data_IF_872871098936
#
_entry.id   IF_872871098936
#
_cell.length_a   1.000
_cell.length_b   1.000
_cell.length_c   1.000
_cell.angle_alpha   90.00
_cell.angle_beta   90.00
_cell.angle_gamma   90.00
#
_symmetry.space_group_name_H-M   'P 1'
#
loop_
_entity.id
_entity.type
_entity.pdbx_description
1 polymer ?
#
# COMPACT_ATOMS: atom_id res chain seq x y z
N UNK A 1 0.55 -6.74 12.11
CA UNK A 1 -0.53 -6.56 11.38
C UNK A 1 -0.29 -5.70 9.81
N UNK A 2 -0.55 -5.46 8.79
CA UNK A 2 -0.43 -4.82 7.60
C UNK A 2 -1.46 -3.88 7.51
N UNK A 3 -3.23 -4.20 8.31
CA UNK A 3 -3.87 -3.28 8.18
C UNK A 3 -4.62 -3.09 9.78
N UNK A 4 -5.32 -1.98 9.74
CA UNK A 4 -6.04 -1.49 11.14
C UNK A 4 -7.31 -1.72 10.64
N UNK A 5 -8.73 -1.92 11.37
CA UNK A 5 -9.93 -1.58 10.79
C UNK A 5 -10.50 -0.45 11.85
N UNK A 6 -11.36 0.63 11.83
CA UNK A 6 -12.07 1.31 12.20
C UNK A 6 -13.42 1.65 11.85
N UNK A 7 -13.69 0.50 12.34
CA UNK A 7 -15.40 0.36 11.67
C UNK A 7 -15.45 -0.49 10.30
N UNK A 8 -16.04 0.17 9.64
CA UNK A 8 -16.35 0.30 8.05
C UNK A 8 -15.05 0.48 7.25
N UNK A 9 -14.21 1.27 8.07
CA UNK A 9 -12.87 1.47 7.52
C UNK A 9 -11.80 0.93 7.46
N UNK A 10 -11.35 0.07 6.62
CA UNK A 10 -9.53 -0.83 6.87
C UNK A 10 -8.61 0.67 6.22
N UNK A 11 -7.66 0.23 7.07
CA UNK A 11 -5.92 1.15 6.75
C UNK A 11 -5.30 0.65 6.95
N UNK A 12 -4.23 0.40 5.69
CA UNK A 12 -3.13 0.34 5.94
C UNK A 12 -2.09 0.87 6.99
N UNK A 13 -1.34 -0.14 7.95
CA UNK A 13 -0.81 0.40 8.72
C UNK A 13 -0.05 1.29 8.94
N UNK A 14 0.60 1.58 7.65
CA UNK A 14 1.54 2.44 7.41
C UNK A 14 0.97 3.85 6.66
N UNK A 15 0.09 3.45 6.51
CA UNK A 15 -1.10 5.13 6.44
C UNK A 15 -1.91 5.86 7.79
N UNK A 16 -2.79 4.68 8.16
CA UNK A 16 -2.88 4.94 9.44
C UNK A 16 -1.80 5.68 10.43
N UNK A 17 -0.48 5.09 10.43
CA UNK A 17 0.70 5.99 11.57
C UNK A 17 1.03 7.20 11.21
N UNK A 18 0.93 7.17 9.19
CA UNK A 18 1.20 8.55 8.94
C UNK A 18 -0.20 9.74 9.18
N UNK A 19 -1.37 9.29 9.40
CA UNK A 19 -2.57 9.70 9.89
C UNK A 19 -2.55 10.39 10.91
N UNK A 20 -2.13 9.35 11.88
CA UNK A 20 -1.80 9.67 13.27
C UNK A 20 -0.46 10.86 13.64
N UNK A 21 0.58 10.37 12.48
CA UNK A 21 1.81 11.84 12.88
C UNK A 21 1.48 13.20 12.80
N UNK A 22 0.23 13.15 11.43
CA UNK A 22 0.17 14.39 11.34
C UNK A 22 -0.64 14.77 12.24
N UNK A 23 -1.76 14.11 12.17
CA UNK A 23 -2.76 14.50 13.35
C UNK A 23 -1.60 15.45 14.88
N UNK A 24 -1.19 14.35 15.12
CA UNK A 24 -0.42 14.70 16.24
C UNK A 24 0.40 15.72 16.23
N UNK A 25 0.94 16.12 15.01
CA UNK A 25 2.27 17.11 14.63
C UNK A 25 1.02 18.45 14.82
N UNK A 26 0.00 18.40 14.31
CA UNK A 26 -1.41 19.69 14.17
C UNK A 26 -2.03 19.83 15.70
N UNK A 27 -2.01 18.65 16.41
CA UNK A 27 -2.34 18.69 17.80
C UNK A 27 -0.90 19.27 18.28
N UNK A 28 -0.40 19.02 18.65
CA UNK A 28 0.98 19.61 19.46
C UNK A 28 1.91 21.08 18.99
N UNK A 29 1.13 21.09 17.94
CA UNK A 29 1.76 22.73 17.10
C UNK A 29 1.21 24.35 17.69
N UNK A 30 0.17 24.11 17.75
CA UNK A 30 -0.31 25.67 18.69
C UNK A 30 -0.77 25.49 20.15
N UNK A 31 -0.27 24.46 21.18
CA UNK A 31 -0.14 23.64 22.30
C UNK A 31 1.95 24.59 22.77
N UNK A 32 2.49 24.12 21.83
CA UNK A 32 3.99 24.06 21.77
C UNK A 32 4.03 25.78 21.08
N UNK A 33 3.32 26.45 20.27
CA UNK A 33 3.65 27.60 19.55
C UNK A 33 2.61 28.68 21.40
N UNK A 34 1.84 28.37 21.72
CA UNK A 34 1.85 29.48 23.34
C UNK A 34 3.05 29.54 24.04
N UNK A 35 3.05 27.77 24.42
CA UNK A 35 4.62 28.01 25.20
C UNK A 35 5.88 28.16 25.17
N UNK A 36 6.36 28.69 23.72
CA UNK A 36 7.44 29.16 23.55
C UNK A 36 7.07 30.44 22.52
N UNK A 37 6.08 30.86 22.59
CA UNK A 37 5.53 32.27 22.36
C UNK A 37 6.09 32.30 20.84
N UNK A 38 5.73 31.64 20.10
CA UNK A 38 6.12 31.49 18.87
C UNK A 38 4.79 31.81 18.10
N UNK A 39 5.24 32.17 16.53
CA UNK A 39 4.28 32.52 15.50
C UNK A 39 3.82 31.23 14.59
N UNK A 40 4.35 30.00 14.72
CA UNK A 40 4.84 28.94 14.25
C UNK A 40 3.46 28.33 13.77
N UNK A 41 2.51 28.04 14.60
CA UNK A 41 1.23 27.84 14.23
C UNK A 41 -0.10 28.52 12.98
N UNK A 42 0.73 29.99 12.57
CA UNK A 42 0.50 30.40 11.28
C UNK A 42 0.85 30.01 9.93
N UNK A 43 2.10 29.58 10.06
CA UNK A 43 2.69 28.48 8.72
C UNK A 43 2.66 27.02 9.06
N UNK A 44 3.07 26.43 9.77
CA UNK A 44 2.75 24.78 9.73
C UNK A 44 1.70 24.05 9.36
N UNK A 45 0.41 24.58 9.19
CA UNK A 45 -0.07 23.91 7.86
C UNK A 45 0.01 24.06 7.16
N UNK A 46 0.53 25.31 6.41
CA UNK A 46 0.90 25.44 4.59
C UNK A 46 2.50 25.02 4.39
N UNK A 47 3.13 24.91 5.35
CA UNK A 47 4.53 24.11 5.17
C UNK A 47 4.39 22.66 4.87
N UNK A 48 3.50 22.34 6.30
CA UNK A 48 2.80 20.64 5.37
C UNK A 48 2.11 20.05 4.19
N UNK A 49 1.18 21.04 3.63
CA UNK A 49 0.48 21.29 2.65
C UNK A 49 0.88 21.14 0.96
N UNK A 50 2.02 22.30 1.49
CA UNK A 50 3.39 22.52 0.29
C UNK A 50 3.95 21.21 0.54
N UNK A 51 4.72 20.79 1.26
CA UNK A 51 5.23 19.55 1.16
C UNK A 51 4.98 18.63 0.61
N UNK A 52 3.26 17.91 0.97
CA UNK A 52 2.57 17.01 0.52
C UNK A 52 2.28 16.77 -1.01
N UNK A 53 2.51 18.25 -1.49
CA UNK A 53 1.69 18.52 -2.94
C UNK A 53 2.89 18.41 -3.73
N UNK A 54 4.55 18.78 -3.49
CA UNK A 54 5.63 18.80 -4.04
C UNK A 54 6.02 17.60 -3.62
N UNK A 55 6.01 16.46 -2.99
CA UNK A 55 6.32 15.11 -2.77
C UNK A 55 5.22 14.74 -3.81
N UNK A 56 4.28 14.62 -3.95
CA UNK A 56 3.44 13.89 -4.76
C UNK A 56 3.39 14.39 -6.32
N UNK A 57 3.78 15.55 -6.41
CA UNK A 57 4.22 16.37 -8.07
C UNK A 57 5.31 15.80 -8.39
N UNK A 58 7.07 15.77 -7.24
CA UNK A 58 7.87 14.92 -7.84
C UNK A 58 7.84 13.42 -7.90
N UNK A 59 6.49 13.00 -7.88
CA UNK A 59 6.72 11.47 -8.00
C UNK A 59 6.05 11.17 -9.18
N UNK A 60 4.67 12.05 -9.57
CA UNK A 60 3.97 12.03 -10.79
C UNK A 60 5.27 12.37 -11.66
N UNK A 61 6.42 13.31 -12.01
CA UNK A 61 6.89 13.93 -12.59
C UNK A 61 8.01 12.75 -12.79
N UNK A 62 8.39 12.22 -11.87
CA UNK A 62 8.99 10.86 -12.02
C UNK A 62 8.77 9.49 -12.84
N UNK A 63 7.81 9.36 -12.70
CA UNK A 63 6.70 8.06 -13.04
C UNK A 63 5.48 8.58 -14.56
N UNK A 64 6.05 9.85 -15.36
CA UNK A 64 5.30 10.67 -16.10
C UNK A 64 5.00 9.69 -17.04
N UNK A 65 5.56 8.39 -17.44
CA UNK A 65 4.80 7.43 -18.27
C UNK A 65 3.74 6.45 -18.31
N UNK A 66 3.76 6.27 -16.62
CA UNK A 66 2.79 6.08 -16.51
C UNK A 66 1.41 6.79 -15.91
N UNK A 67 1.71 7.93 -15.72
CA UNK A 67 0.89 8.88 -15.16
C UNK A 67 0.10 9.46 -16.76
N UNK A 68 0.49 9.15 -17.65
CA UNK A 68 -0.20 10.07 -18.72
C UNK A 68 -1.22 8.72 -19.48
N UNK A 69 -0.99 7.61 -18.93
CA UNK A 69 -2.18 6.46 -19.47
C UNK A 69 -3.16 6.96 -18.73
N UNK A 70 -2.80 7.00 -17.43
CA UNK A 70 -4.27 7.33 -16.10
C UNK A 70 -4.14 8.44 -15.20
N UNK A 71 -4.33 9.81 -16.06
CA UNK A 71 -3.94 11.12 -15.88
C UNK A 71 -4.66 11.04 -14.07
N UNK A 72 -6.10 10.55 -13.99
CA UNK A 72 -6.44 11.04 -12.70
C UNK A 72 -5.98 10.54 -11.49
N UNK A 73 -4.92 9.58 -11.64
CA UNK A 73 -4.41 8.87 -10.97
C UNK A 73 -3.20 9.89 -9.80
N UNK A 74 -3.17 10.91 -10.57
CA UNK A 74 -2.45 11.92 -10.06
C UNK A 74 -3.35 12.58 -8.51
N UNK A 75 -4.52 12.96 -8.20
CA UNK A 75 -5.52 12.86 -7.51
C UNK A 75 -5.29 11.80 -6.21
N UNK A 76 -5.12 10.29 -6.75
CA UNK A 76 -5.06 9.47 -5.41
C UNK A 76 -4.20 9.18 -4.70
N UNK A 77 -4.02 10.34 -3.75
CA UNK A 77 -3.25 10.08 -3.14
C UNK A 77 -3.00 9.00 -1.92
N UNK A 78 -4.39 8.13 -1.93
CA UNK A 78 -4.67 6.69 -1.28
C UNK A 78 -3.54 5.96 -2.27
N UNK A 79 -2.98 6.06 -3.26
CA UNK A 79 -2.20 4.70 -4.03
C UNK A 79 -0.96 4.96 -3.40
N UNK A 80 -0.48 5.55 -2.48
CA UNK A 80 0.55 6.16 -1.92
C UNK A 80 1.70 7.18 -3.15
N UNK A 81 3.16 7.01 -3.43
CA UNK A 81 4.14 7.53 -4.23
C UNK A 81 4.07 8.72 -3.95
N UNK A 82 5.05 9.07 -2.91
CA UNK A 82 5.24 10.57 -2.86
C UNK A 82 7.19 10.63 -2.33
N UNK A 83 7.77 11.35 -3.28
CA UNK A 83 9.21 11.68 -3.62
C UNK A 83 9.30 12.69 -2.45
N UNK A 84 10.50 11.82 -1.75
CA UNK A 84 10.90 13.03 -0.60
C UNK A 84 11.76 14.39 -1.00
N UNK A 85 12.68 14.23 -2.11
CA UNK A 85 13.80 15.14 -1.99
C UNK A 85 12.42 16.79 -2.44
N UNK A 86 11.94 16.29 -3.54
CA UNK A 86 10.51 16.91 -4.27
C UNK A 86 9.73 17.84 -3.22
N UNK A 87 9.35 16.97 -2.04
CA UNK A 87 8.72 17.13 -0.78
C UNK A 87 9.81 18.02 0.36
N UNK A 88 11.09 17.80 0.46
CA UNK A 88 11.45 18.42 1.17
C UNK A 88 11.83 19.55 0.48
N UNK A 89 11.95 20.10 -0.61
CA UNK A 89 12.18 21.38 -1.57
C UNK A 89 11.01 21.33 -1.51
N UNK A 90 9.61 22.01 -1.32
CA UNK A 90 8.58 22.26 -0.99
C UNK A 90 8.53 22.71 0.20
N UNK A 91 8.54 21.95 1.09
CA UNK A 91 8.58 22.58 2.31
C UNK A 91 9.79 23.65 2.80
N UNK A 92 10.56 23.45 1.90
CA UNK A 92 11.95 24.78 2.23
C UNK A 92 11.76 25.68 1.23
N UNK A 93 11.15 25.63 0.37
CA UNK A 93 9.97 26.78 -0.42
C UNK A 93 9.34 27.60 0.11
N UNK A 94 8.38 27.21 0.32
CA UNK A 94 7.34 27.74 1.29
C UNK A 94 8.03 28.03 2.68
N UNK A 95 9.01 27.57 3.42
CA UNK A 95 9.33 28.32 4.48
C UNK A 95 10.30 29.09 3.84
N UNK A 96 10.72 29.49 3.06
CA UNK A 96 11.54 30.87 2.28
C UNK A 96 10.79 32.10 1.94
N UNK A 97 9.67 31.65 1.54
CA UNK A 97 8.11 32.70 1.15
C UNK A 97 7.46 32.89 2.58
N UNK A 98 7.39 32.05 2.82
CA UNK A 98 6.46 32.88 4.60
C UNK A 98 6.86 32.76 5.67
N UNK A 99 8.11 32.43 6.08
CA UNK A 99 8.51 32.74 7.48
C UNK A 99 9.67 33.72 7.37
N UNK A 100 9.24 35.05 7.89
CA UNK A 100 10.04 36.02 7.89
C UNK A 100 11.14 36.01 9.49
N UNK A 101 10.45 35.10 10.17
CA UNK A 101 11.61 34.96 11.76
C UNK A 101 11.52 33.80 11.73
N UNK A 102 12.84 33.31 12.32
CA UNK A 102 12.98 31.94 12.77
C UNK A 102 12.52 31.60 14.13
N UNK A 103 11.48 32.58 14.79
CA UNK A 103 11.00 32.50 16.41
C UNK A 103 10.21 31.10 16.25
N UNK A 104 10.24 30.73 15.36
CA UNK A 104 9.33 29.17 15.49
C UNK A 104 10.18 28.17 15.15
N UNK A 105 11.66 27.80 15.44
CA UNK A 105 11.98 26.71 14.95
C UNK A 105 12.04 26.11 16.05
N UNK A 106 12.07 26.14 17.21
CA UNK A 106 12.14 25.06 18.74
C UNK A 106 10.39 24.81 18.25
N UNK A 107 9.41 25.44 18.27
CA UNK A 107 8.15 24.73 18.15
C UNK A 107 7.69 23.76 16.96
N UNK A 108 8.20 24.26 15.75
CA UNK A 108 8.66 22.96 14.62
C UNK A 108 9.04 21.85 14.90
N UNK A 109 10.32 22.29 15.34
CA UNK A 109 11.23 21.14 15.50
C UNK A 109 10.23 20.01 16.87
N UNK A 110 9.73 20.71 17.90
CA UNK A 110 9.45 19.66 18.89
C UNK A 110 7.80 19.14 18.23
N UNK A 111 7.06 19.84 17.64
CA UNK A 111 6.07 19.11 16.90
C UNK A 111 5.93 18.28 15.75
N UNK A 112 7.02 18.49 15.35
CA UNK A 112 7.57 17.05 13.96
C UNK A 112 8.34 16.03 14.93
N UNK A 113 8.62 16.23 16.04
CA UNK A 113 9.34 14.95 16.94
C UNK A 113 8.38 14.11 17.68
N UNK A 114 7.04 15.07 18.06
CA UNK A 114 5.68 14.48 18.69
C UNK A 114 5.25 13.47 17.49
N UNK A 115 5.09 14.51 16.07
CA UNK A 115 4.61 13.17 15.32
C UNK A 115 5.42 12.41 14.58
N UNK A 116 6.63 12.37 14.39
CA UNK A 116 7.16 11.23 14.35
C UNK A 116 7.03 9.89 15.31
N UNK A 117 7.41 10.54 16.40
CA UNK A 117 7.53 9.61 17.56
C UNK A 117 6.15 8.80 17.41
N UNK A 118 5.01 9.31 17.40
CA UNK A 118 3.71 8.87 17.17
C UNK A 118 3.88 8.06 16.12
N UNK A 119 4.51 8.70 15.11
CA UNK A 119 4.54 7.05 13.82
C UNK A 119 5.20 6.42 13.58
N UNK A 120 6.17 6.40 14.18
CA UNK A 120 7.59 5.22 14.86
C UNK A 120 6.58 4.77 16.14
N UNK A 121 6.06 4.73 16.76
CA UNK A 121 5.68 4.03 18.23
C UNK A 121 4.72 3.11 17.17
N UNK A 122 3.92 3.96 16.40
CA UNK A 122 2.51 3.01 15.72
C UNK A 122 3.10 2.14 14.74
N UNK A 123 4.17 2.28 14.01
CA UNK A 123 4.85 1.08 13.14
C UNK A 123 5.47 0.14 14.11
N UNK A 124 6.47 0.64 15.05
CA UNK A 124 6.71 -0.57 15.89
C UNK A 124 6.16 -1.69 17.04
N UNK A 125 5.22 -0.74 17.25
CA UNK A 125 3.58 -1.61 17.75
C UNK A 125 3.34 -2.58 16.88
N UNK A 126 3.36 -2.08 15.49
CA UNK A 126 2.39 -3.25 14.54
C UNK A 126 3.18 -4.18 13.75
N UNK A 127 4.45 -4.27 13.64
CA UNK A 127 5.17 -4.49 12.61
C UNK A 127 5.50 -5.68 13.73
N UNK A 128 5.05 -6.82 13.65
CA UNK A 128 5.13 -8.04 14.12
C UNK A 128 4.33 -8.58 12.47
N UNK A 129 5.66 -9.00 11.79
CA UNK A 129 5.69 -9.54 10.57
C UNK A 129 6.35 -11.39 10.69
N UNK A 130 5.95 -12.19 11.76
CA UNK A 130 6.19 -13.39 11.82
C UNK A 130 6.26 -13.87 10.05
N UNK A 131 6.72 -14.41 9.71
CA UNK A 131 6.71 -15.16 8.34
C UNK A 131 6.06 -16.25 8.20
N UNK A 132 4.54 -16.25 8.12
CA UNK A 132 3.74 -16.42 7.89
C UNK A 132 3.85 -17.51 6.75
N UNK A 133 3.72 -18.97 6.77
CA UNK A 133 4.03 -19.68 5.59
C UNK A 133 2.88 -19.78 4.76
N UNK A 134 3.16 -20.17 3.56
CA UNK A 134 2.15 -20.67 2.27
C UNK A 134 1.45 -22.18 3.46
N UNK A 135 0.02 -21.50 3.09
CA UNK A 135 -1.31 -22.35 3.02
C UNK A 135 -1.03 -23.55 2.47
N UNK A 136 -1.18 -24.74 3.36
CA UNK A 136 -1.07 -25.96 3.01
C UNK A 136 -2.16 -26.45 2.01
N UNK A 137 -3.73 -26.39 2.70
CA UNK A 137 -4.88 -26.48 2.51
C UNK A 137 -5.18 -26.04 0.53
N UNK A 138 -5.21 -26.94 0.34
CA UNK A 138 -5.60 -26.99 -1.13
C UNK A 138 -6.85 -26.21 -1.55
N UNK A 139 -6.91 -25.75 -2.82
CA UNK A 139 -7.98 -24.52 -3.28
C UNK A 139 -8.38 -25.16 -4.26
N UNK A 140 -9.67 -24.92 -5.47
CA UNK A 140 -9.78 -25.59 -6.41
C UNK A 140 -9.26 -24.61 -7.70
N UNK A 141 -8.47 -24.74 -8.61
CA UNK A 141 -8.29 -24.65 -9.98
C UNK A 141 -9.82 -23.90 -10.42
N UNK A 142 -10.11 -22.93 -10.86
CA UNK A 142 -11.48 -22.14 -11.61
C UNK A 142 -11.44 -22.91 -13.15
N UNK A 143 -10.24 -23.07 -13.50
CA UNK A 143 -10.77 -23.85 -15.11
C UNK A 143 -10.29 -25.32 -14.97
N UNK A 144 -9.40 -25.78 -14.56
CA UNK A 144 -9.82 -27.15 -14.51
C UNK A 144 -9.93 -28.02 -13.76
N UNK A 145 -10.70 -27.24 -12.37
CA UNK A 145 -11.18 -28.22 -11.50
C UNK A 145 -9.91 -29.24 -10.55
N UNK A 146 -8.72 -28.69 -10.65
CA UNK A 146 -7.99 -29.56 -9.91
C UNK A 146 -7.64 -28.81 -8.44
N UNK A 147 -7.18 -29.40 -7.61
CA UNK A 147 -6.79 -29.15 -6.34
C UNK A 147 -5.54 -28.71 -6.39
N UNK A 148 -4.96 -27.65 -6.21
CA UNK A 148 -4.33 -26.70 -6.20
C UNK A 148 -3.74 -26.09 -4.27
N UNK A 149 -2.67 -27.00 -4.53
CA UNK A 149 -1.74 -26.17 -2.96
C UNK A 149 -1.04 -25.29 -3.34
N UNK A 150 -1.18 -23.50 -2.86
CA UNK A 150 -0.19 -22.51 -2.98
C UNK A 150 1.21 -23.42 -1.96
N UNK A 151 1.39 -24.46 -1.31
CA UNK A 151 2.51 -24.55 -0.93
C UNK A 151 3.56 -25.49 -2.05
N UNK A 152 2.78 -25.90 -2.90
CA UNK A 152 3.32 -26.26 -4.08
C UNK A 152 4.37 -25.84 -5.25
N UNK A 153 4.15 -24.17 -4.61
CA UNK A 153 5.43 -23.76 -5.48
C UNK A 153 6.40 -23.04 -4.41
N UNK A 154 6.70 -23.42 -3.57
CA UNK A 154 7.80 -23.27 -2.87
C UNK A 154 8.90 -23.66 -3.66
N UNK A 155 9.79 -22.74 -3.31
CA UNK A 155 11.39 -22.79 -4.09
C UNK A 155 11.59 -21.71 -4.76
N UNK A 156 10.19 -20.78 -5.49
CA UNK A 156 10.22 -19.70 -6.40
C UNK A 156 9.38 -18.21 -5.62
N UNK A 157 9.97 -17.58 -6.11
CA UNK A 157 8.86 -16.49 -5.65
C UNK A 157 7.91 -16.25 -5.77
N UNK A 158 6.57 -15.48 -5.01
CA UNK A 158 5.64 -15.80 -5.37
C UNK A 158 4.66 -14.57 -5.26
N UNK A 159 3.95 -14.03 -5.60
CA UNK A 159 2.57 -13.15 -5.53
C UNK A 159 1.53 -13.65 -5.27
N UNK A 160 0.78 -13.65 -4.13
CA UNK A 160 -0.57 -13.79 -4.12
C UNK A 160 -1.36 -12.59 -3.79
N UNK A 161 -2.55 -12.89 -4.49
CA UNK A 161 -3.60 -11.55 -5.12
C UNK A 161 -4.62 -12.12 -4.47
N UNK A 162 -5.49 -11.57 -3.40
CA UNK A 162 -6.80 -11.55 -2.41
C UNK A 162 -7.64 -10.71 -3.41
N UNK A 163 -8.74 -11.42 -4.18
CA UNK A 163 -9.98 -10.03 -5.15
C UNK A 163 -11.15 -10.83 -4.79
N UNK A 164 -12.38 -10.52 -5.11
CA UNK A 164 -13.25 -10.85 -5.83
C UNK A 164 -14.41 -9.80 -6.74
N UNK A 165 -14.57 -10.42 -7.94
CA UNK A 165 -15.37 -9.83 -8.70
C UNK A 165 -16.17 -8.49 -8.36
N UNK A 166 -17.18 -8.40 -6.73
CA UNK A 166 -17.88 -7.24 -6.75
C UNK A 166 -17.20 -6.43 -6.25
N UNK A 167 -15.73 -6.47 -5.82
CA UNK A 167 -14.85 -5.86 -5.57
C UNK A 167 -14.14 -4.58 -6.46
N UNK A 168 -14.49 -3.25 -6.68
CA UNK A 168 -13.68 -2.63 -7.50
C UNK A 168 -12.30 -2.47 -7.65
N UNK A 169 -11.83 -1.80 -6.61
CA UNK A 169 -10.03 -1.73 -6.73
C UNK A 169 -9.73 -3.22 -7.11
N UNK A 170 -10.31 -4.27 -6.67
CA UNK A 170 -9.42 -5.35 -7.44
C UNK A 170 -9.64 -5.63 -8.53
N UNK A 171 -10.95 -4.84 -9.56
CA UNK A 171 -10.73 -5.80 -10.53
C UNK A 171 -10.12 -4.69 -11.99
N UNK A 172 -9.95 -3.19 -11.31
CA UNK A 172 -9.09 -2.38 -11.87
C UNK A 172 -7.65 -2.81 -11.47
N UNK A 173 -6.94 -3.18 -10.88
CA UNK A 173 -5.54 -4.09 -11.05
C UNK A 173 -5.16 -5.31 -11.23
N UNK A 174 -6.23 -6.45 -11.55
CA UNK A 174 -6.25 -7.63 -12.49
C UNK A 174 -5.25 -7.25 -13.71
N UNK A 175 -6.04 -6.30 -14.59
CA UNK A 175 -5.08 -6.68 -15.86
C UNK A 175 -3.15 -6.06 -15.56
N UNK A 176 -3.40 -5.34 -14.71
CA UNK A 176 -2.15 -4.86 -14.27
C UNK A 176 -1.17 -6.14 -13.84
N UNK A 177 -1.95 -7.01 -13.11
CA UNK A 177 -0.81 -8.04 -12.67
C UNK A 177 -1.38 -9.15 -13.11
N UNK A 178 -1.88 -9.01 -14.34
CA UNK A 178 -1.99 -10.10 -15.20
C UNK A 178 -0.69 -10.14 -16.76
N UNK A 179 -0.59 -9.19 -16.67
CA UNK A 179 0.28 -8.50 -17.61
C UNK A 179 1.95 -8.60 -17.27
N UNK A 180 1.88 -8.32 -15.63
CA UNK A 180 3.41 -8.46 -14.65
C UNK A 180 3.71 -9.43 -14.93
N UNK A 181 2.68 -10.53 -14.23
CA UNK A 181 2.90 -12.31 -14.23
C UNK A 181 3.53 -12.97 -15.70
N UNK A 182 2.44 -12.36 -16.92
CA UNK A 182 3.07 -12.63 -18.42
C UNK A 182 4.67 -12.76 -18.58
N UNK A 183 5.43 -11.35 -17.88
CA UNK A 183 6.66 -10.63 -17.84
C UNK A 183 7.38 -11.64 -17.48
N UNK A 184 6.97 -11.82 -15.89
CA UNK A 184 7.86 -12.81 -15.26
C UNK A 184 7.82 -13.77 -14.71
N UNK A 185 7.95 -14.67 -15.58
CA UNK A 185 7.72 -16.63 -15.70
C UNK A 185 8.70 -17.07 -14.61
N UNK A 186 9.70 -16.14 -13.91
CA UNK A 186 10.17 -16.66 -12.39
C UNK A 186 9.56 -16.78 -11.11
N UNK A 187 8.54 -15.23 -11.35
CA UNK A 187 7.45 -15.27 -10.18
C UNK A 187 6.14 -15.87 -10.46
N UNK A 188 5.66 -16.66 -9.33
CA UNK A 188 4.56 -17.32 -9.31
C UNK A 188 3.28 -16.24 -8.97
N UNK A 189 2.63 -15.93 -9.89
CA UNK A 189 1.13 -15.59 -9.41
C UNK A 189 -0.30 -16.15 -9.54
N UNK A 190 -0.38 -16.40 -7.88
CA UNK A 190 -1.56 -16.64 -7.43
C UNK A 190 -3.20 -16.05 -7.51
N UNK A 191 -4.55 -16.04 -8.41
CA UNK A 191 -4.91 -14.91 -7.85
C UNK A 191 -6.06 -15.67 -7.51
N UNK A 192 -6.11 -15.60 -6.04
CA UNK A 192 -7.24 -16.26 -5.34
C UNK A 192 -7.78 -15.23 -4.88
N UNK A 193 -9.29 -16.15 -5.27
CA UNK A 193 -10.66 -15.14 -5.55
C UNK A 193 -11.38 -15.73 -3.94
N UNK A 194 -11.84 -15.02 -3.18
CA UNK A 194 -12.57 -14.95 -1.94
C UNK A 194 -14.16 -14.55 -1.97
N UNK A 195 -14.86 -15.78 -1.67
CA UNK A 195 -16.39 -15.66 -1.76
C UNK A 195 -16.97 -15.66 -2.91
N UNK A 196 -16.74 -15.97 -3.79
CA UNK A 196 -17.43 -15.92 -5.50
C UNK A 196 -17.76 -16.87 -5.58
N UNK A 197 -18.55 -17.70 -6.06
CA UNK A 197 -18.78 -19.38 -6.86
C UNK A 197 -17.89 -19.31 -7.74
N UNK A 198 -17.41 -20.95 -8.29
CA UNK A 198 -16.22 -20.76 -9.26
C UNK A 198 -17.01 -20.34 -10.86
N UNK A 199 -18.17 -20.73 -10.17
CA UNK A 199 -19.12 -20.29 -11.67
C UNK A 199 -19.54 -18.54 -12.06
N UNK A 200 -19.25 -17.75 -10.87
CA UNK A 200 -19.43 -16.38 -11.10
C UNK A 200 -18.15 -15.97 -11.34
N UNK A 201 -16.99 -16.35 -11.14
CA UNK A 201 -15.68 -16.02 -11.60
C UNK A 201 -15.34 -16.32 -12.72
N UNK A 202 -15.94 -17.48 -13.19
CA UNK A 202 -15.51 -17.67 -14.79
C UNK A 202 -16.35 -16.87 -15.71
N UNK A 203 -17.75 -16.33 -15.73
CA UNK A 203 -17.88 -15.86 -16.39
C UNK A 203 -17.58 -14.34 -16.24
N UNK A 204 -16.83 -13.93 -14.83
CA UNK A 204 -16.60 -12.44 -14.70
C UNK A 204 -15.04 -12.24 -15.73
N UNK A 205 -14.27 -13.10 -15.25
CA UNK A 205 -13.04 -13.22 -15.91
C UNK A 205 -13.41 -13.41 -17.80
N UNK A 206 -14.28 -13.92 -18.58
CA UNK A 206 -14.71 -14.38 -19.62
C UNK A 206 -15.39 -12.80 -20.38
N UNK A 207 -16.45 -12.38 -19.34
CA UNK A 207 -16.65 -10.94 -19.46
C UNK A 207 -15.46 -9.61 -19.76
N UNK A 208 -14.38 -9.91 -18.88
CA UNK A 208 -13.53 -8.43 -18.94
C UNK A 208 -12.14 -9.11 -19.34
N UNK A 209 -12.13 -9.96 -20.39
CA UNK A 209 -11.35 -10.61 -21.30
C UNK A 209 -10.13 -10.87 -20.70
N UNK A 210 -9.95 -11.21 -19.08
CA UNK A 210 -8.67 -11.21 -18.39
C UNK A 210 -8.52 -12.68 -18.50
N UNK A 211 -6.71 -12.89 -18.65
CA UNK A 211 -6.74 -14.44 -18.51
C UNK A 211 -5.87 -14.52 -16.97
N UNK A 212 -5.91 -15.27 -16.48
CA UNK A 212 -4.88 -15.72 -14.86
C UNK A 212 -4.28 -16.95 -15.44
N UNK A 213 -3.37 -17.32 -15.02
CA UNK A 213 -2.84 -18.35 -14.98
C UNK A 213 -3.08 -19.66 -13.90
N UNK A 214 -2.94 -19.00 -13.00
CA UNK A 214 -3.12 -19.73 -11.47
C UNK A 214 -4.00 -18.79 -10.69
N UNK A 215 -5.37 -18.82 -10.93
CA UNK A 215 -6.77 -19.08 -10.69
C UNK A 215 -7.41 -19.73 -9.73
N UNK A 216 -7.41 -19.54 -8.45
CA UNK A 216 -8.17 -20.38 -7.28
C UNK A 216 -9.25 -19.95 -6.73
N UNK A 217 -10.09 -20.95 -6.62
CA UNK A 217 -11.58 -20.47 -5.85
C UNK A 217 -11.21 -20.53 -4.26
N UNK A 218 -11.54 -19.53 -3.52
CA UNK A 218 -11.60 -19.70 -1.91
C UNK A 218 -12.96 -19.16 -1.59
N UNK A 219 -13.96 -20.35 -1.57
CA UNK A 219 -15.25 -19.76 -0.82
C UNK A 219 -15.31 -19.14 0.49
N UNK A 220 -14.51 -20.12 0.92
CA UNK A 220 -14.85 -20.21 2.48
C UNK A 220 -13.59 -18.94 2.83
N UNK A 221 -12.90 -17.88 2.28
CA UNK A 221 -12.34 -17.13 3.15
C UNK A 221 -11.10 -17.46 3.86
N UNK A 222 -10.47 -18.93 3.39
CA UNK A 222 -9.37 -19.36 4.16
C UNK A 222 -7.92 -19.15 3.97
N UNK A 223 -7.44 -18.73 2.91
CA UNK A 223 -6.53 -18.08 2.76
C UNK A 223 -6.74 -16.38 3.30
N UNK A 224 -7.50 -16.00 3.26
CA UNK A 224 -7.41 -14.38 3.55
C UNK A 224 -7.41 -14.60 5.10
N UNK A 225 -8.31 -15.61 6.22
CA UNK A 225 -7.86 -15.49 7.34
C UNK A 225 -6.48 -16.13 8.00
N UNK A 226 -5.98 -17.07 6.83
CA UNK A 226 -4.54 -17.62 7.20
C UNK A 226 -3.56 -16.41 7.14
N UNK A 227 -3.47 -15.37 6.46
CA UNK A 227 -2.78 -14.14 6.47
C UNK A 227 -2.80 -13.07 6.54
N UNK A 228 -4.14 -13.00 8.12
CA UNK A 228 -5.01 -12.19 8.69
C UNK A 228 -5.39 -11.21 7.83
N UNK A 229 -5.41 -11.12 6.29
CA UNK A 229 -5.87 -10.10 5.03
C UNK A 229 -7.37 -9.56 5.84
N UNK A 230 -7.50 -8.31 6.38
CA UNK A 230 -8.81 -7.64 6.80
C UNK A 230 -9.88 -7.38 5.84
N UNK A 231 -9.41 -7.20 4.39
CA UNK A 231 -9.95 -6.78 3.80
C UNK A 231 -9.39 -6.54 1.71
N UNK A 232 -10.24 -6.13 1.10
CA UNK A 232 -9.14 -6.69 -0.56
C UNK A 232 -9.48 -5.34 -1.12
N UNK A 233 -8.52 -5.32 -2.53
CA UNK A 233 -7.28 -6.07 -2.43
C UNK A 233 -6.67 -6.27 -1.66
N UNK A 234 -6.19 -7.12 -1.11
CA UNK A 234 -4.84 -7.43 -0.62
C UNK A 234 -4.00 -8.25 -1.55
N UNK A 235 -2.61 -7.87 -1.72
CA UNK A 235 -1.46 -8.52 -2.42
C UNK A 235 -0.11 -8.36 -1.39
N UNK A 236 0.12 -9.84 -1.21
CA UNK A 236 1.29 -10.67 -0.39
C UNK A 236 2.43 -10.94 -1.17
N UNK A 237 3.60 -10.13 -1.17
CA UNK A 237 4.81 -10.62 -1.58
C UNK A 237 5.35 -11.93 -0.83
N UNK A 238 6.04 -13.12 -1.54
CA UNK A 238 6.40 -14.09 -0.70
C UNK A 238 7.62 -14.54 -1.83
N UNK A 239 8.89 -14.73 -0.72
CA UNK A 239 10.31 -15.19 -0.91
C UNK A 239 10.02 -16.57 -1.29
N UNK A 240 11.45 -16.76 -2.07
CA UNK A 240 11.25 -18.49 -2.42
C UNK A 240 11.29 -19.46 -0.80
N UNK A 241 11.55 -18.88 0.11
CA UNK A 241 11.51 -19.87 1.22
C UNK A 241 9.90 -19.91 1.39
N UNK A 242 8.90 -19.26 1.07
CA UNK A 242 7.60 -19.54 1.46
C UNK A 242 7.29 -18.73 2.32
N UNK A 243 8.08 -17.49 2.79
CA UNK A 243 7.70 -16.21 3.47
C UNK A 243 7.14 -15.36 2.97
N UNK A 244 6.19 -14.76 3.83
CA UNK A 244 5.85 -13.42 3.43
C UNK A 244 6.83 -11.86 4.08
N UNK A 245 6.94 -11.51 2.47
CA UNK A 245 7.84 -10.54 2.94
C UNK A 245 7.55 -9.31 3.03
N UNK A 246 6.06 -8.96 2.23
CA UNK A 246 5.74 -8.02 2.49
C UNK A 246 4.25 -8.17 2.24
N UNK A 247 2.99 -6.96 2.31
CA UNK A 247 1.69 -7.08 2.16
C UNK A 247 1.05 -5.62 1.90
N UNK A 248 0.61 -5.66 0.50
CA UNK A 248 0.22 -4.07 -0.01
C UNK A 248 -1.48 -4.43 0.26
N UNK A 249 -1.94 -3.57 1.15
CA UNK A 249 -3.59 -3.35 1.18
C UNK A 249 -4.21 -1.94 0.38
N UNK A 250 -5.19 -2.68 -0.19
CA UNK A 250 -5.55 -1.76 -1.22
C UNK A 250 -5.06 -1.61 -2.40
N UNK A 251 -5.44 -1.10 -3.75
CA UNK A 251 -5.07 -1.05 -5.06
C UNK A 251 -3.65 -1.44 -5.06
N UNK A 252 -3.33 -1.87 -6.05
CA UNK A 252 -1.36 -1.57 -6.18
C UNK A 252 -1.54 -1.01 -7.17
N UNK A 253 -0.54 -0.07 -7.52
CA UNK A 253 -0.18 0.96 -8.53
C UNK A 253 1.17 0.32 -8.91
N UNK A 254 1.56 0.27 -10.05
CA UNK A 254 2.48 -0.29 -11.22
C UNK A 254 4.26 -0.02 -10.26
N UNK A 255 4.21 0.97 -9.75
CA UNK A 255 5.60 2.08 -9.57
C UNK A 255 5.27 1.00 -7.54
N UNK A 256 4.65 0.51 -7.01
CA UNK A 256 4.21 -0.15 -6.19
C UNK A 256 4.80 -1.35 -6.39
N UNK A 257 4.09 -2.10 -7.22
CA UNK A 257 4.10 -3.37 -7.94
C UNK A 257 5.94 -3.84 -7.96
N UNK A 258 6.77 -2.88 -8.78
CA UNK A 258 7.54 -3.41 -9.64
C UNK A 258 8.42 -3.22 -8.17
N UNK A 259 8.56 -1.82 -7.05
CA UNK A 259 9.33 -1.98 -5.92
C UNK A 259 9.13 -3.17 -5.17
N UNK A 260 8.36 -3.84 -5.03
CA UNK A 260 7.77 -5.12 -3.88
C UNK A 260 8.47 -5.94 -4.95
N UNK A 261 8.13 -6.18 -6.14
CA UNK A 261 8.89 -7.73 -6.80
C UNK A 261 10.18 -7.73 -6.46
N UNK A 262 11.00 -6.15 -6.48
CA UNK A 262 12.28 -6.23 -6.00
C UNK A 262 12.83 -6.82 -4.89
N UNK A 263 11.64 -6.94 -3.89
CA UNK A 263 12.63 -7.59 -2.60
C UNK A 263 11.99 -9.57 -2.76
N UNK A 264 11.48 -9.65 -3.82
CA UNK A 264 10.96 -11.32 -3.31
C UNK A 264 12.38 -11.93 -4.79
N UNK A 265 12.68 -11.40 -5.57
CA UNK A 265 13.45 -11.62 -6.86
C UNK A 265 14.63 -11.34 -6.82
N UNK A 266 14.99 -12.41 -6.58
CA UNK A 266 16.71 -12.23 -6.15
C UNK A 266 17.69 -11.12 -7.62
N UNK A 267 18.57 -10.51 -7.43
CA UNK A 267 19.59 -9.99 -8.38
C UNK A 267 20.49 -11.32 -9.14
#
# INVERSE_FOLDING_TARGET
>A
MSAVSIGPLLFATERFAAILGIGAFFLALPILARLFKSDAARYGFGAVVAGLLAARLGHVLLNWQTFIIEPLRVFFVWQGGFELFAGLAGLILYGALRVKRWSGAATLTGSTAVGFGIWGMVLLLTRYSVGVPLPEQPLMHQVTGEAIALSSFAGKPMVINLWASWCPPCVRELPLLSEVAAQTPEVTFAFVNQGDPVQTIAEFLRQQDIVLDVSVVDETWQTSTHYGAKGLPTTLFIDAQGRVVDTVVGEVSPESLAAHLDLIVPD
#
